data_IF_014277781341
#
_entry.id   IF_014277781341
#
_cell.length_a   1.000
_cell.length_b   1.000
_cell.length_c   1.000
_cell.angle_alpha   90.00
_cell.angle_beta   90.00
_cell.angle_gamma   90.00
#
_symmetry.space_group_name_H-M   'P 1'
#
loop_
_entity.id
_entity.type
_entity.pdbx_description
1 polymer ?
#
# COMPACT_ATOMS: atom_id res chain seq x y z
N UNK A 1 -23.67 -44.68 -24.97
CA UNK A 1 -24.82 -44.05 -23.70
C UNK A 1 -24.09 -44.28 -22.43
N UNK A 2 -23.55 -43.93 -21.51
CA UNK A 2 -23.64 -44.00 -20.61
C UNK A 2 -24.56 -43.87 -19.47
N UNK A 3 -24.67 -45.03 -18.75
CA UNK A 3 -25.76 -45.01 -17.51
C UNK A 3 -26.37 -44.13 -16.80
N UNK A 4 -27.17 -43.65 -15.84
CA UNK A 4 -27.87 -42.87 -15.24
C UNK A 4 -26.67 -42.72 -13.65
N UNK A 5 -25.90 -43.75 -13.64
CA UNK A 5 -25.02 -44.54 -12.52
C UNK A 5 -23.83 -43.89 -12.61
N UNK A 6 -23.30 -43.99 -13.87
CA UNK A 6 -21.81 -43.61 -14.40
C UNK A 6 -21.50 -42.02 -14.60
N UNK A 7 -23.11 -41.49 -14.87
CA UNK A 7 -22.82 -39.87 -14.54
C UNK A 7 -22.94 -39.65 -13.73
N UNK A 8 -23.44 -40.08 -12.94
CA UNK A 8 -23.24 -39.05 -11.36
C UNK A 8 -21.99 -39.18 -10.94
N UNK A 9 -21.30 -40.66 -10.88
CA UNK A 9 -20.08 -41.24 -10.71
C UNK A 9 -19.08 -40.08 -11.09
N UNK A 10 -19.06 -40.05 -12.48
CA UNK A 10 -18.24 -38.84 -12.82
C UNK A 10 -18.57 -37.84 -12.79
N UNK A 11 -19.59 -37.11 -12.63
CA UNK A 11 -19.83 -35.71 -11.79
C UNK A 11 -19.28 -35.69 -10.53
N UNK A 12 -19.36 -36.69 -9.22
CA UNK A 12 -18.98 -36.77 -7.66
C UNK A 12 -17.52 -36.56 -7.79
N UNK A 13 -16.28 -36.80 -9.30
CA UNK A 13 -15.38 -37.56 -9.08
C UNK A 13 -14.94 -36.09 -9.77
N UNK A 14 -15.27 -35.37 -10.89
CA UNK A 14 -15.10 -34.47 -11.66
C UNK A 14 -15.38 -33.14 -10.37
N UNK A 15 -16.42 -32.73 -9.31
CA UNK A 15 -16.28 -31.93 -8.22
C UNK A 15 -15.37 -32.37 -6.96
N UNK A 16 -14.82 -33.76 -6.93
CA UNK A 16 -14.03 -33.99 -5.96
C UNK A 16 -12.47 -33.31 -6.06
N UNK A 17 -12.70 -33.37 -7.71
CA UNK A 17 -11.01 -33.43 -8.31
C UNK A 17 -10.53 -32.12 -8.38
N UNK A 18 -12.18 -31.23 -8.57
CA UNK A 18 -11.72 -29.52 -8.69
C UNK A 18 -11.57 -29.34 -7.00
N UNK A 19 -12.10 -29.55 -6.12
CA UNK A 19 -12.14 -29.18 -4.61
C UNK A 19 -11.17 -29.63 -3.83
N UNK A 20 -10.31 -30.97 -4.53
CA UNK A 20 -8.54 -31.23 -4.60
C UNK A 20 -7.66 -30.00 -5.22
N UNK A 21 -8.01 -29.82 -6.40
CA UNK A 21 -7.39 -28.94 -6.99
C UNK A 21 -7.04 -27.29 -6.21
N UNK A 22 -8.30 -26.90 -5.66
CA UNK A 22 -8.56 -25.64 -5.14
C UNK A 22 -7.19 -25.65 -3.85
N UNK A 23 -6.85 -26.45 -3.54
CA UNK A 23 -6.33 -27.38 -2.22
C UNK A 23 -4.58 -27.46 -2.31
N UNK A 24 -4.17 -27.65 -3.51
CA UNK A 24 -3.21 -27.72 -4.02
C UNK A 24 -2.60 -26.80 -4.71
N UNK A 25 -3.36 -25.27 -4.88
CA UNK A 25 -2.47 -24.06 -5.10
C UNK A 25 -2.61 -23.56 -4.32
N UNK A 26 -1.05 -23.17 -4.02
CA UNK A 26 -0.88 -21.58 -3.17
C UNK A 26 -2.21 -20.47 -2.70
N UNK A 27 -2.98 -20.25 -2.21
CA UNK A 27 -3.45 -18.96 -2.75
C UNK A 27 -2.98 -18.00 -3.21
N UNK A 28 -3.42 -17.76 -3.97
CA UNK A 28 -2.86 -16.29 -4.83
C UNK A 28 -3.11 -15.17 -4.12
N UNK A 29 -2.09 -14.09 -3.59
CA UNK A 29 -1.84 -13.16 -2.89
C UNK A 29 -2.13 -12.22 -3.18
N UNK A 30 -3.13 -11.42 -2.91
CA UNK A 30 -2.93 -10.11 -3.72
C UNK A 30 -3.23 -8.86 -2.61
N UNK A 31 -2.75 -7.59 -2.99
CA UNK A 31 -2.52 -6.84 -1.98
C UNK A 31 -2.65 -5.33 -2.92
N UNK A 32 -3.97 -4.36 -2.61
CA UNK A 32 -4.03 -3.06 -2.93
C UNK A 32 -4.84 -1.95 -2.23
N UNK A 33 -3.47 -1.31 -2.42
CA UNK A 33 -3.97 0.32 -1.10
C UNK A 33 -4.88 0.82 -0.26
N UNK A 34 -5.04 1.01 0.78
CA UNK A 34 -5.47 2.00 1.97
C UNK A 34 -5.89 3.43 1.53
N UNK A 35 -6.33 4.07 1.59
CA UNK A 35 -6.27 5.69 0.95
C UNK A 35 -7.41 6.70 1.57
N UNK A 36 -7.28 7.39 2.47
CA UNK A 36 -7.96 8.20 3.26
C UNK A 36 -9.37 8.28 3.14
N UNK A 37 -9.33 6.57 3.66
CA UNK A 37 -10.86 5.46 4.18
C UNK A 37 -11.62 5.74 5.27
N UNK A 38 -11.19 6.16 6.16
CA UNK A 38 -11.59 6.40 7.46
C UNK A 38 -11.98 7.61 7.72
N UNK A 39 -13.04 8.49 7.82
CA UNK A 39 -13.49 9.56 8.68
C UNK A 39 -12.68 9.86 9.41
N UNK A 40 -11.53 9.27 10.29
CA UNK A 40 -11.03 10.09 11.09
C UNK A 40 -9.65 11.03 10.16
N UNK A 41 -9.13 9.83 9.08
CA UNK A 41 -8.38 10.06 8.45
C UNK A 41 -7.96 11.09 7.65
N UNK A 42 -9.19 11.25 7.10
CA UNK A 42 -9.87 13.05 6.04
C UNK A 42 -9.96 13.90 7.09
N UNK A 43 -9.21 14.19 7.89
CA UNK A 43 -8.83 15.08 8.79
C UNK A 43 -7.77 15.22 9.62
N UNK A 44 -6.88 13.91 9.31
CA UNK A 44 -5.14 13.57 9.73
C UNK A 44 -4.75 12.84 9.13
N UNK A 45 -4.07 13.89 7.82
CA UNK A 45 -3.48 13.46 6.55
C UNK A 45 -2.15 13.04 6.90
N UNK A 46 -1.64 13.92 7.97
CA UNK A 46 -0.15 13.02 8.24
C UNK A 46 0.01 11.53 8.70
N UNK A 47 -1.22 10.88 8.98
CA UNK A 47 -1.01 9.38 9.76
C UNK A 47 -1.43 8.51 9.07
N UNK A 48 -2.35 9.31 7.83
CA UNK A 48 -2.89 8.19 6.47
C UNK A 48 -1.80 7.54 5.36
N UNK A 49 -1.68 6.21 5.90
CA UNK A 49 -0.97 5.44 4.84
C UNK A 49 -1.59 5.11 3.90
N UNK A 50 -0.91 5.26 2.73
CA UNK A 50 -1.39 4.85 1.73
C UNK A 50 -0.95 3.09 0.91
N UNK A 51 0.44 3.12 1.37
CA UNK A 51 0.36 1.57 0.88
C UNK A 51 1.72 1.34 1.91
N UNK A 52 1.89 -0.35 1.80
CA UNK A 52 3.11 -1.08 2.12
C UNK A 52 3.81 -1.75 1.27
N UNK A 53 4.61 -1.88 0.95
CA UNK A 53 5.55 -3.01 -0.02
C UNK A 53 6.25 -3.33 1.00
N UNK A 54 6.45 -4.30 0.81
CA UNK A 54 7.69 -5.50 1.27
C UNK A 54 8.30 -6.74 -0.12
N UNK A 55 9.69 -6.94 -0.46
CA UNK A 55 10.18 -7.30 -1.26
C UNK A 55 11.73 -7.28 -0.73
N UNK A 56 12.39 -8.55 -1.15
CA UNK A 56 13.60 -9.21 -1.03
C UNK A 56 14.04 -8.04 -2.03
N UNK A 57 15.32 -7.42 -1.85
CA UNK A 57 16.20 -6.16 -2.60
C UNK A 57 16.69 -7.13 -4.06
N UNK A 58 16.47 -6.73 -5.10
CA UNK A 58 16.75 -7.30 -6.52
C UNK A 58 18.24 -7.27 -6.78
N UNK A 59 19.12 -6.77 -6.11
CA UNK A 59 20.48 -6.61 -6.54
C UNK A 59 21.12 -7.14 -5.37
N UNK A 60 20.48 -7.67 -4.48
CA UNK A 60 21.07 -8.56 -2.95
C UNK A 60 19.82 -8.84 -2.23
N UNK A 61 19.56 -10.55 -2.45
CA UNK A 61 18.23 -11.17 -2.13
C UNK A 61 18.83 -11.50 -0.38
N UNK A 62 19.70 -11.15 -0.25
CA UNK A 62 19.93 -11.29 1.69
C UNK A 62 19.30 -9.97 2.41
N UNK A 63 18.68 -9.14 1.74
CA UNK A 63 18.06 -7.70 1.97
C UNK A 63 16.81 -7.73 1.86
N UNK A 64 16.52 -7.10 3.01
CA UNK A 64 14.93 -7.02 2.50
C UNK A 64 14.70 -5.58 2.40
N UNK A 65 13.63 -5.05 1.75
CA UNK A 65 13.46 -3.86 1.48
C UNK A 65 12.04 -3.85 1.99
N UNK A 66 11.35 -2.31 2.92
CA UNK A 66 10.06 -2.05 3.29
C UNK A 66 9.88 -0.56 3.12
N UNK A 67 8.71 -0.52 2.20
CA UNK A 67 8.18 0.77 2.04
C UNK A 67 7.17 0.81 2.64
N UNK A 68 6.69 2.42 3.29
CA UNK A 68 5.20 2.96 3.53
C UNK A 68 5.28 4.21 3.23
N UNK A 69 4.43 4.63 2.27
CA UNK A 69 4.13 5.59 1.30
C UNK A 69 2.79 6.38 2.78
N UNK A 70 2.79 7.39 2.85
CA UNK A 70 2.06 8.32 3.97
C UNK A 70 1.32 9.87 3.15
N UNK A 71 0.56 10.43 3.67
CA UNK A 71 -0.26 11.62 2.77
C UNK A 71 0.10 11.74 1.51
N UNK A 72 -0.92 10.92 0.71
CA UNK A 72 -0.96 11.00 -0.72
C UNK A 72 -1.52 12.53 -1.50
N UNK A 73 -0.95 12.04 -2.75
CA UNK A 73 -1.65 13.69 -3.53
C UNK A 73 -0.92 14.62 -3.69
N UNK A 74 -0.22 14.55 -3.18
CA UNK A 74 0.98 15.84 -2.47
C UNK A 74 1.47 16.53 -4.21
N UNK A 75 0.95 17.93 -4.51
CA UNK A 75 0.93 18.78 -5.79
C UNK A 75 2.46 19.31 -5.76
N UNK A 76 3.17 18.93 -6.34
CA UNK A 76 4.31 19.42 -6.82
C UNK A 76 4.95 21.17 -6.77
N UNK A 77 3.80 21.66 -7.21
CA UNK A 77 3.77 22.85 -7.25
C UNK A 77 3.39 23.57 -5.53
N UNK A 78 3.20 22.92 -4.37
CA UNK A 78 3.09 23.18 -3.52
C UNK A 78 3.76 21.94 -2.65
N UNK A 79 4.65 21.41 -2.66
CA UNK A 79 4.95 20.21 -2.44
C UNK A 79 6.27 20.59 -0.94
N UNK A 80 6.90 21.94 -0.81
CA UNK A 80 7.39 22.29 0.47
C UNK A 80 6.50 22.51 1.39
N UNK A 81 5.13 22.98 1.32
CA UNK A 81 4.32 22.72 2.60
C UNK A 81 4.03 21.24 2.58
N UNK A 82 4.32 20.43 2.18
CA UNK A 82 3.24 19.13 2.09
C UNK A 82 4.35 18.11 2.79
N UNK A 83 5.38 18.28 1.70
CA UNK A 83 6.28 17.17 2.30
C UNK A 83 6.93 17.72 3.86
N UNK A 84 6.14 17.28 4.55
CA UNK A 84 6.50 17.23 6.24
C UNK A 84 6.14 15.94 7.25
N UNK A 85 6.58 15.16 7.85
CA UNK A 85 6.26 13.98 8.47
C UNK A 85 5.94 14.69 9.55
N UNK A 86 4.94 14.75 10.57
CA UNK A 86 4.39 14.95 11.80
C UNK A 86 5.38 14.06 12.57
N UNK A 87 6.24 15.04 13.35
CA UNK A 87 7.02 14.52 14.75
C UNK A 87 6.19 14.48 16.02
N UNK A 88 4.88 14.70 15.96
CA UNK A 88 4.03 14.07 17.21
C UNK A 88 3.76 12.58 16.50
N UNK A 89 4.10 12.28 15.51
CA UNK A 89 3.50 10.31 14.98
C UNK A 89 4.80 9.61 15.07
N UNK A 90 4.51 8.24 15.33
CA UNK A 90 5.59 7.50 15.50
C UNK A 90 4.97 6.73 13.78
N UNK A 91 6.00 6.52 12.87
CA UNK A 91 5.86 5.30 12.23
C UNK A 91 6.50 4.15 12.16
N UNK A 92 5.53 3.16 12.19
CA UNK A 92 6.06 1.89 12.86
C UNK A 92 6.20 0.64 11.76
N UNK A 93 6.80 -0.09 11.60
CA UNK A 93 7.07 -1.08 10.82
C UNK A 93 6.74 -2.32 11.62
N UNK A 94 5.70 -3.10 11.38
CA UNK A 94 5.30 -4.28 12.72
C UNK A 94 5.69 -5.34 12.13
N UNK A 95 6.68 -6.15 12.25
CA UNK A 95 6.79 -7.68 11.24
C UNK A 95 6.75 -8.91 12.73
N UNK A 96 6.37 -9.69 11.71
CA UNK A 96 5.55 -11.05 12.38
C UNK A 96 6.21 -12.05 11.57
N UNK A 97 6.60 -12.79 12.44
CA UNK A 97 7.55 -14.09 11.52
C UNK A 97 8.04 -15.43 12.47
N UNK A 98 6.33 -15.53 13.18
CA UNK A 98 6.38 -16.74 14.27
C UNK A 98 4.92 -17.69 13.73
N UNK A 99 3.95 -16.59 12.87
CA UNK A 99 3.29 -17.80 12.06
C UNK A 99 1.58 -17.29 12.58
N UNK A 100 1.74 -16.36 13.89
CA UNK A 100 0.73 -16.42 14.96
C UNK A 100 -0.39 -14.81 14.78
N UNK A 101 0.35 -14.01 14.06
CA UNK A 101 -0.80 -12.82 13.36
C UNK A 101 -0.06 -12.15 14.55
N UNK A 102 0.14 -12.42 15.21
CA UNK A 102 1.01 -10.66 16.81
C UNK A 102 2.31 -10.92 15.92
N UNK A 103 3.05 -9.51 15.79
CA UNK A 103 4.22 -8.61 15.46
C UNK A 103 4.95 -9.18 16.66
N UNK A 104 6.61 -9.26 16.02
CA UNK A 104 7.45 -10.08 17.03
C UNK A 104 8.57 -9.19 17.09
N UNK A 105 8.68 -8.37 15.94
CA UNK A 105 9.58 -7.33 15.71
C UNK A 105 9.35 -5.98 15.42
N UNK A 106 9.60 -4.92 15.45
CA UNK A 106 8.92 -3.66 15.31
C UNK A 106 10.75 -2.83 14.86
N UNK A 107 10.57 -2.07 13.90
CA UNK A 107 11.16 -1.07 13.47
C UNK A 107 10.39 0.53 13.39
N UNK A 108 10.49 1.51 14.26
CA UNK A 108 9.86 2.37 14.87
C UNK A 108 11.10 3.72 14.13
N UNK A 109 9.93 4.82 13.06
CA UNK A 109 10.76 5.79 13.22
C UNK A 109 9.90 7.02 13.09
N UNK A 110 10.59 7.87 13.90
CA UNK A 110 10.06 9.01 14.28
C UNK A 110 11.01 10.68 13.63
N UNK A 111 10.44 11.64 13.74
CA UNK A 111 11.09 12.47 13.04
C UNK A 111 10.81 13.74 14.08
N UNK A 112 12.50 14.79 13.45
CA UNK A 112 11.97 16.00 14.30
C UNK A 112 11.16 16.88 13.87
N UNK A 113 10.95 18.37 14.15
CA UNK A 113 10.07 18.98 13.93
C UNK A 113 10.41 19.65 12.66
N UNK A 114 9.02 19.58 11.48
CA UNK A 114 9.16 20.48 10.38
C UNK A 114 8.60 21.58 10.17
N UNK A 115 9.26 22.92 9.88
CA UNK A 115 8.85 24.12 9.96
C UNK A 115 8.51 24.41 8.42
N UNK A 116 8.66 23.24 7.73
CA UNK A 116 7.96 23.92 6.07
C UNK A 116 8.81 24.89 5.00
N UNK A 117 8.73 26.05 4.71
CA UNK A 117 9.25 26.63 3.78
C UNK A 117 10.85 27.03 3.57
N UNK A 118 11.52 26.71 4.90
CA UNK A 118 12.60 27.24 5.61
C UNK A 118 13.13 26.18 6.13
N UNK A 119 12.82 24.75 6.06
CA UNK A 119 13.90 23.99 7.40
C UNK A 119 14.80 22.98 6.88
N UNK A 120 14.95 22.85 5.66
CA UNK A 120 16.33 21.63 5.27
C UNK A 120 15.70 20.43 5.36
N UNK A 121 16.45 19.54 6.16
CA UNK A 121 15.91 17.95 6.05
C UNK A 121 15.67 17.87 7.19
N UNK A 122 14.35 17.02 7.87
CA UNK A 122 13.96 16.45 8.65
C UNK A 122 15.15 15.59 9.33
N UNK A 123 15.33 15.47 11.03
CA UNK A 123 16.20 14.23 10.85
C UNK A 123 15.17 13.25 11.31
N UNK A 124 15.18 12.24 10.68
CA UNK A 124 14.74 10.51 10.97
C UNK A 124 15.47 10.24 12.33
N UNK A 125 14.16 9.76 13.56
CA UNK A 125 15.54 8.59 14.50
C UNK A 125 14.84 7.29 13.93
N UNK A 126 15.34 6.17 14.00
CA UNK A 126 15.30 5.06 13.47
C UNK A 126 15.89 4.24 14.80
N UNK A 127 14.63 2.86 15.26
CA UNK A 127 15.26 2.34 16.11
C UNK A 127 14.83 0.97 15.43
N UNK A 128 15.97 0.49 15.40
CA UNK A 128 16.38 -1.30 14.64
C UNK A 128 15.40 -2.51 16.04
N UNK A 129 15.12 -3.76 15.64
CA UNK A 129 14.99 -4.75 16.47
C UNK A 129 16.53 -5.31 16.60
N UNK A 130 16.35 -5.54 18.11
CA UNK A 130 18.15 -6.17 18.28
C UNK A 130 18.25 -7.89 17.72
N UNK A 131 19.75 -8.00 17.08
CA UNK A 131 20.06 -9.54 17.22
C UNK A 131 19.72 -10.02 18.24
N UNK A 132 19.24 -11.27 17.80
CA UNK A 132 18.33 -12.52 18.56
C UNK A 132 19.96 -12.88 19.74
N UNK A 133 19.62 -12.55 20.82
CA UNK A 133 20.82 -13.05 22.19
C UNK A 133 20.29 -14.23 22.07
N UNK A 134 21.55 -15.32 22.29
CA UNK A 134 21.01 -16.87 22.42
C UNK A 134 20.61 -17.45 23.30
N UNK A 135 19.62 -18.33 23.26
CA UNK A 135 18.20 -19.55 24.02
C UNK A 135 17.90 -19.34 25.43
N UNK A 136 18.52 -17.88 26.29
CA UNK A 136 18.56 -18.32 27.44
C UNK A 136 17.75 -17.44 27.60
N UNK A 137 16.85 -15.98 27.36
CA UNK A 137 16.36 -15.53 27.82
C UNK A 137 14.47 -15.18 27.48
N UNK A 138 13.92 -15.49 28.49
CA UNK A 138 12.67 -15.53 28.45
C UNK A 138 11.72 -14.29 27.98
N UNK A 139 11.10 -14.77 26.73
CA UNK A 139 10.31 -13.52 25.58
C UNK A 139 9.64 -12.90 25.94
N UNK A 140 8.98 -13.37 27.41
CA UNK A 140 7.90 -12.23 27.80
C UNK A 140 8.39 -10.74 28.52
N UNK A 141 9.21 -10.15 28.52
CA UNK A 141 9.93 -9.15 29.24
C UNK A 141 10.47 -8.42 28.25
N UNK A 142 10.86 -8.90 26.63
CA UNK A 142 11.84 -8.59 25.70
C UNK A 142 10.82 -8.19 24.61
N UNK A 143 9.64 -7.47 24.30
CA UNK A 143 8.84 -6.28 24.02
C UNK A 143 9.61 -5.06 23.45
N UNK A 144 10.67 -4.99 24.06
CA UNK A 144 11.55 -3.38 23.63
C UNK A 144 12.55 -3.57 23.90
N UNK A 145 13.43 -4.50 23.36
CA UNK A 145 14.88 -4.95 22.70
C UNK A 145 14.91 -4.21 21.36
N UNK A 146 15.44 -2.31 22.03
CA UNK A 146 15.79 -1.51 21.11
C UNK A 146 17.40 -1.86 20.97
N UNK A 147 17.53 -2.46 20.04
CA UNK A 147 19.11 -3.26 19.77
C UNK A 147 19.84 -2.79 19.23
N UNK A 148 19.33 -1.30 18.19
CA UNK A 148 20.39 -0.51 17.18
C UNK A 148 19.46 0.58 17.20
N UNK A 149 20.17 1.70 17.45
CA UNK A 149 19.34 3.00 16.61
C UNK A 149 20.14 3.91 16.17
N UNK A 150 19.78 4.56 15.02
CA UNK A 150 20.53 5.80 13.83
C UNK A 150 19.72 6.91 14.05
N UNK A 151 20.83 7.25 13.40
CA UNK A 151 19.41 8.89 12.92
C UNK A 151 20.47 9.21 11.31
N UNK A 152 18.92 10.00 10.37
CA UNK A 152 19.33 10.08 9.11
C UNK A 152 18.20 11.03 8.64
N UNK A 153 18.98 12.05 7.61
CA UNK A 153 18.34 13.52 6.74
C UNK A 153 16.95 12.67 6.39
N UNK A 154 16.29 13.53 5.99
CA UNK A 154 14.91 13.18 4.83
C UNK A 154 15.77 13.86 3.44
N UNK A 155 15.18 13.54 2.63
CA UNK A 155 15.70 14.24 1.28
C UNK A 155 14.64 15.55 1.35
N UNK A 156 15.16 16.78 0.83
CA UNK A 156 14.53 18.08 0.93
C UNK A 156 14.00 18.13 -0.48
N UNK A 157 12.45 18.18 -0.38
CA UNK A 157 12.10 18.30 -1.31
C UNK A 157 12.51 19.92 -2.14
N UNK A 158 12.16 20.08 -3.77
CA UNK A 158 12.58 20.63 -4.38
C UNK A 158 11.29 21.52 -5.10
N UNK A 159 10.34 22.67 -5.08
CA UNK A 159 9.02 23.26 -5.71
C UNK A 159 10.03 24.42 -7.05
N UNK A 160 11.00 25.00 -6.83
CA UNK A 160 11.48 25.52 -8.51
C UNK A 160 10.99 26.99 -7.96
N UNK A 161 11.49 27.57 -8.33
CA UNK A 161 11.34 29.12 -8.82
C UNK A 161 11.48 29.58 -9.86
N UNK A 162 12.39 28.86 -11.19
CA UNK A 162 12.31 28.65 -12.47
C UNK A 162 12.09 27.46 -13.06
N UNK A 163 11.14 27.41 -13.87
CA UNK A 163 10.46 25.85 -14.15
C UNK A 163 10.88 24.93 -15.46
N UNK A 164 11.89 26.27 -15.93
CA UNK A 164 13.08 25.72 -17.47
C UNK A 164 14.32 24.75 -17.32
N UNK A 165 14.73 24.45 -15.76
CA UNK A 165 16.00 23.91 -16.06
C UNK A 165 15.59 22.98 -13.76
N UNK A 166 14.33 23.13 -13.70
CA UNK A 166 14.45 22.09 -12.43
C UNK A 166 15.02 20.49 -12.42
N UNK A 167 15.81 19.98 -11.95
CA UNK A 167 16.19 18.55 -11.83
C UNK A 167 15.35 17.86 -10.54
N UNK A 168 14.94 16.67 -10.47
CA UNK A 168 14.30 16.02 -8.99
C UNK A 168 15.59 16.27 -8.20
N UNK A 169 15.12 16.25 -6.87
CA UNK A 169 16.19 16.35 -5.89
C UNK A 169 17.36 14.52 -5.65
N UNK A 170 18.43 14.39 -5.55
CA UNK A 170 18.72 13.12 -5.39
C UNK A 170 18.19 12.35 -4.38
N UNK A 171 18.10 10.67 -4.18
CA UNK A 171 17.72 10.43 -2.97
C UNK A 171 18.66 10.75 -2.06
N UNK A 172 18.51 11.42 -1.04
CA UNK A 172 19.15 11.29 0.63
C UNK A 172 19.22 9.87 1.02
N UNK A 173 20.07 9.08 0.71
CA UNK A 173 19.99 7.56 2.02
C UNK A 173 20.84 7.63 2.63
N UNK A 174 20.97 7.37 4.09
CA UNK A 174 21.74 7.15 5.21
C UNK A 174 22.30 5.53 5.21
N UNK A 175 22.68 4.58 5.10
CA UNK A 175 23.57 3.61 5.43
C UNK A 175 24.32 3.51 6.84
N UNK A 176 23.76 2.58 8.01
CA UNK A 176 24.11 2.57 9.46
C UNK A 176 24.90 1.27 9.18
N UNK A 177 26.41 1.46 9.44
CA UNK A 177 27.34 0.75 9.85
C UNK A 177 27.38 0.23 10.51
N UNK A 178 26.83 -0.01 11.75
CA UNK A 178 26.40 -1.04 12.60
C UNK A 178 25.40 -2.20 12.40
N UNK A 179 24.41 -1.49 12.14
CA UNK A 179 22.97 -2.69 11.73
C UNK A 179 23.03 -3.14 10.09
N UNK A 180 23.61 -2.78 9.57
CA UNK A 180 23.99 -2.71 7.87
C UNK A 180 22.78 -2.43 7.48
N UNK A 181 21.73 -1.27 7.93
CA UNK A 181 20.74 -0.80 7.25
C UNK A 181 20.57 0.46 6.94
N UNK A 182 20.03 0.59 5.68
CA UNK A 182 19.77 1.46 4.75
C UNK A 182 18.43 2.12 4.79
N UNK A 183 18.10 3.79 4.45
CA UNK A 183 17.26 4.32 5.05
C UNK A 183 17.26 5.70 4.10
N UNK A 184 15.99 5.78 3.95
CA UNK A 184 15.41 6.93 2.94
C UNK A 184 14.19 7.51 3.28
N UNK A 185 13.52 8.87 3.66
CA UNK A 185 12.53 9.37 3.85
C UNK A 185 12.43 10.83 2.66
N UNK A 186 11.77 11.25 2.04
CA UNK A 186 11.37 12.05 1.28
C UNK A 186 10.13 12.24 0.58
N UNK A 187 9.70 13.25 -0.26
CA UNK A 187 8.82 12.90 -1.34
C UNK A 187 8.59 12.27 -2.10
N UNK A 188 9.01 11.75 -2.99
CA UNK A 188 8.87 11.36 -4.31
C UNK A 188 7.74 11.14 -5.03
N UNK A 189 7.82 10.65 -6.22
CA UNK A 189 6.86 10.33 -6.82
C UNK A 189 5.85 9.36 -5.86
N UNK A 190 4.41 9.49 -6.20
CA UNK A 190 3.67 7.99 -6.03
C UNK A 190 3.96 6.83 -6.48
N UNK A 191 4.24 5.68 -5.97
CA UNK A 191 4.52 4.48 -6.28
C UNK A 191 2.94 3.54 -6.82
N UNK A 192 2.56 4.29 -6.55
CA UNK A 192 1.21 3.62 -6.13
C UNK A 192 0.27 4.23 -7.48
N UNK A 193 -0.26 2.60 -8.39
CA UNK A 193 -1.08 3.52 -9.42
C UNK A 193 -2.14 2.52 -9.52
N UNK A 194 -3.71 2.92 -9.59
CA UNK A 194 -5.39 3.05 -9.75
C UNK A 194 -5.80 3.90 -10.60
N UNK A 195 -6.88 3.42 -11.14
CA UNK A 195 -7.89 3.84 -11.36
C UNK A 195 -9.15 4.07 -10.17
N UNK A 196 -8.43 4.74 -9.46
CA UNK A 196 -9.90 5.07 -7.45
C UNK A 196 -11.07 5.43 -8.17
N UNK A 197 -11.43 6.27 -9.39
CA UNK A 197 -12.50 6.92 -9.68
C UNK A 197 -13.54 5.11 -9.97
N UNK A 198 -13.00 4.14 -10.86
CA UNK A 198 -13.49 3.08 -11.14
C UNK A 198 -13.76 2.09 -10.03
N UNK A 199 -12.68 1.99 -9.20
CA UNK A 199 -12.90 0.97 -8.05
C UNK A 199 -13.46 1.80 -7.05
N UNK A 200 -13.63 2.96 -6.53
CA UNK A 200 -14.91 3.83 -5.82
C UNK A 200 -16.28 3.40 -6.34
N UNK A 201 -16.73 3.40 -7.48
CA UNK A 201 -17.76 3.49 -8.37
C UNK A 201 -18.34 1.46 -8.19
N UNK A 202 -17.39 0.79 -8.42
CA UNK A 202 -17.20 -0.47 -8.24
C UNK A 202 -17.51 -1.04 -7.32
N UNK A 203 -17.26 -0.33 -6.16
CA UNK A 203 -17.28 -0.63 -4.43
C UNK A 203 -18.88 -0.20 -4.21
N UNK A 204 -19.25 0.99 -4.74
CA UNK A 204 -20.30 1.60 -4.18
C UNK A 204 -21.93 0.52 -5.11
N UNK A 205 -21.13 0.19 -6.55
CA UNK A 205 -22.14 -0.37 -6.98
C UNK A 205 -22.74 -1.98 -6.47
N UNK A 206 -21.65 -2.32 -5.61
CA UNK A 206 -21.47 -3.63 -5.17
C UNK A 206 -22.50 -3.76 -3.44
N UNK A 207 -22.02 -2.34 -3.40
CA UNK A 207 -23.20 -2.04 -2.15
C UNK A 207 -24.80 -1.86 -2.55
N UNK A 208 -24.35 -0.99 -3.45
CA UNK A 208 -26.50 -0.81 -4.04
C UNK A 208 -27.07 -1.95 -4.58
N UNK A 209 -26.43 -2.85 -5.40
CA UNK A 209 -26.82 -4.32 -5.70
C UNK A 209 -25.76 -5.12 -5.20
N UNK A 210 -26.40 -5.70 -4.00
CA UNK A 210 -25.77 -6.97 -3.55
C UNK A 210 -25.70 -8.10 -4.81
N UNK A 211 -24.18 -8.64 -4.60
CA UNK A 211 -24.36 -9.53 -5.48
C UNK A 211 -24.34 -9.81 -7.12
N UNK A 212 -24.41 -8.10 -7.50
CA UNK A 212 -24.64 -8.12 -8.74
C UNK A 212 -23.61 -6.40 -9.35
N UNK A 213 -22.33 -6.20 -8.74
CA UNK A 213 -21.86 -5.51 -8.86
C UNK A 213 -21.72 -5.11 -10.12
N UNK A 214 -21.68 -3.86 -10.55
CA UNK A 214 -21.29 -3.06 -12.05
C UNK A 214 -19.84 -3.16 -12.06
N UNK A 215 -19.12 -3.86 -13.14
CA UNK A 215 -18.13 -4.46 -13.70
C UNK A 215 -17.63 -3.99 -14.63
N UNK A 216 -18.41 -3.07 -15.66
CA UNK A 216 -18.23 -2.28 -16.51
C UNK A 216 -17.64 -0.92 -16.36
N UNK A 217 -17.89 -0.67 -14.94
CA UNK A 217 -17.13 0.31 -14.79
C UNK A 217 -15.65 1.00 -14.88
N UNK A 218 -14.73 -0.53 -15.13
CA UNK A 218 -13.69 -0.52 -15.84
C UNK A 218 -13.32 -0.65 -17.22
N UNK A 219 -14.57 -1.35 -17.55
CA UNK A 219 -14.65 -1.09 -19.16
C UNK A 219 -14.36 0.14 -20.08
N UNK A 220 -14.60 1.11 -20.01
CA UNK A 220 -14.58 2.76 -20.69
C UNK A 220 -13.27 3.29 -19.42
N UNK A 221 -12.68 3.99 -20.48
CA UNK A 221 -11.85 5.01 -20.28
C UNK A 221 -12.46 5.82 -19.69
N UNK A 222 -12.03 6.12 -18.25
CA UNK A 222 -12.73 6.96 -17.09
C UNK A 222 -12.89 8.43 -17.86
N UNK A 223 -14.63 8.24 -18.27
CA UNK A 223 -14.91 9.75 -18.61
C UNK A 223 -16.53 9.40 -18.09
N UNK A 224 -16.88 10.63 -17.56
CA UNK A 224 -17.98 10.37 -16.61
C UNK A 224 -19.71 10.06 -17.59
N UNK A 225 -20.20 8.87 -17.77
CA UNK A 225 -21.23 8.74 -18.20
C UNK A 225 -22.29 9.26 -17.22
N UNK A 226 -23.11 10.20 -17.46
CA UNK A 226 -24.09 10.48 -16.54
C UNK A 226 -24.93 9.65 -15.89
N UNK A 227 -25.36 9.79 -14.36
CA UNK A 227 -25.55 8.80 -13.41
C UNK A 227 -27.14 8.03 -14.19
N UNK A 228 -27.70 8.28 -14.92
CA UNK A 228 -29.39 8.36 -15.54
C UNK A 228 -28.73 7.26 -16.98
N UNK A 229 -27.55 6.76 -17.55
CA UNK A 229 -27.21 6.56 -18.62
C UNK A 229 -27.48 6.73 -20.20
N UNK A 230 -28.09 8.26 -19.85
CA UNK A 230 -28.90 8.80 -20.94
C UNK A 230 -28.05 9.28 -22.28
N UNK A 231 -26.66 9.62 -21.91
CA UNK A 231 -25.65 9.82 -22.80
C UNK A 231 -24.57 9.12 -22.95
N UNK A 232 -24.37 8.61 -23.93
CA UNK A 232 -22.92 7.83 -24.56
C UNK A 232 -21.86 8.47 -25.18
N UNK A 233 -22.04 9.73 -25.34
CA UNK A 233 -21.56 11.16 -25.94
C UNK A 233 -21.00 12.27 -24.52
N UNK A 234 -21.87 11.92 -23.40
CA UNK A 234 -21.92 13.51 -22.63
C UNK A 234 -19.90 13.64 -22.53
N UNK A 235 -18.68 12.66 -22.51
CA UNK A 235 -17.63 12.57 -22.71
C UNK A 235 -17.40 13.59 -23.89
N UNK A 236 -17.84 13.29 -24.73
CA UNK A 236 -17.39 14.32 -26.33
C UNK A 236 -17.40 15.84 -26.21
N UNK A 237 -18.37 16.00 -25.53
CA UNK A 237 -18.81 18.13 -25.08
C UNK A 237 -18.07 18.22 -23.84
N UNK A 238 -17.96 17.39 -23.10
CA UNK A 238 -17.21 17.64 -21.42
C UNK A 238 -15.22 17.72 -21.71
N UNK A 239 -15.31 16.44 -22.39
CA UNK A 239 -13.65 16.09 -22.76
C UNK A 239 -13.03 17.07 -23.90
N UNK A 240 -13.93 17.77 -24.16
CA UNK A 240 -13.18 19.05 -25.29
C UNK A 240 -12.61 20.11 -24.10
N UNK A 241 -13.01 20.07 -22.91
CA UNK A 241 -12.81 21.32 -21.76
C UNK A 241 -11.81 20.44 -20.71
N UNK A 242 -11.68 19.02 -20.74
CA UNK A 242 -10.40 18.45 -19.94
C UNK A 242 -9.25 18.11 -20.46
N UNK A 243 -8.75 18.25 -19.51
CA UNK A 243 -6.94 17.52 -20.55
C UNK A 243 -7.01 16.39 -20.49
N UNK A 244 -6.06 16.34 -22.22
CA UNK A 244 -5.90 15.17 -22.88
C UNK A 244 -5.83 14.14 -21.76
N UNK A 245 -6.16 12.81 -21.38
CA UNK A 245 -5.99 11.83 -20.96
C UNK A 245 -4.49 11.04 -21.00
N UNK A 246 -4.10 11.26 -22.08
CA UNK A 246 -2.52 10.90 -22.50
C UNK A 246 -2.02 11.13 -22.04
N UNK A 247 -1.77 12.33 -20.93
CA UNK A 247 -0.73 13.25 -20.59
C UNK A 247 -1.04 12.87 -18.73
N UNK A 248 -2.18 12.51 -18.78
CA UNK A 248 -2.34 11.94 -17.20
C UNK A 248 -2.36 10.37 -16.40
N UNK A 249 -1.40 9.98 -18.15
CA UNK A 249 -0.88 8.54 -17.84
C UNK A 249 0.38 8.44 -17.93
N UNK A 250 1.11 9.31 -17.90
CA UNK A 250 3.04 9.31 -18.04
C UNK A 250 3.28 7.70 -18.87
N UNK A 251 4.13 7.03 -18.20
CA UNK A 251 4.34 5.43 -19.05
C UNK A 251 3.16 4.49 -19.41
N UNK A 252 1.79 4.67 -17.86
CA UNK A 252 0.88 4.17 -18.13
C UNK A 252 0.47 4.68 -19.95
N UNK A 253 -0.17 2.80 -20.37
CA UNK A 253 -0.65 3.08 -21.81
C UNK A 253 -1.94 2.01 -21.45
N UNK A 254 -2.74 1.86 -20.07
CA UNK A 254 -3.86 1.42 -20.09
C UNK A 254 -4.90 2.50 -20.64
N UNK A 255 -6.18 1.37 -20.66
CA UNK A 255 -7.35 2.08 -20.90
C UNK A 255 -7.67 3.24 -19.71
N UNK A 256 -7.40 2.68 -18.12
CA UNK A 256 -7.78 3.28 -17.29
C UNK A 256 -6.99 4.66 -17.10
N UNK A 257 -7.45 5.55 -16.07
CA UNK A 257 -7.05 6.90 -15.53
C UNK A 257 -6.27 6.29 -14.25
N UNK A 258 -4.51 6.60 -14.29
CA UNK A 258 -4.31 6.62 -13.51
C UNK A 258 -4.46 7.84 -12.09
N UNK A 259 -4.79 7.20 -11.27
CA UNK A 259 -5.27 8.27 -10.27
C UNK A 259 -4.30 9.29 -9.94
N UNK A 260 -3.09 8.82 -9.29
CA UNK A 260 -1.92 9.43 -8.31
C UNK A 260 -1.02 9.66 -9.10
N UNK A 261 -1.28 9.47 -11.12
CA UNK A 261 -0.15 10.35 -11.93
C UNK A 261 0.03 11.99 -11.60
N UNK A 262 1.39 12.47 -12.01
CA UNK A 262 1.73 13.80 -11.03
C UNK A 262 1.57 14.11 -10.15
N UNK A 263 1.46 13.13 -8.68
CA UNK A 263 1.17 13.46 -7.34
C UNK A 263 2.38 12.42 -6.81
N UNK A 264 3.33 13.74 -5.77
CA UNK A 264 3.87 13.05 -4.71
C UNK A 264 3.14 11.96 -3.27
N UNK A 265 4.06 11.28 -2.59
CA UNK A 265 3.40 10.80 -1.46
C UNK A 265 4.62 11.46 -0.52
N UNK A 266 4.36 11.23 0.79
CA UNK A 266 5.83 11.08 1.90
C UNK A 266 6.46 9.60 1.69
N UNK A 267 6.98 9.14 1.42
CA UNK A 267 7.82 7.92 2.12
C UNK A 267 8.43 7.30 2.71
N UNK A 268 8.68 6.89 3.35
CA UNK A 268 9.85 5.94 4.50
C UNK A 268 10.06 4.57 3.39
N UNK A 269 11.32 4.08 3.66
CA UNK A 269 11.66 3.27 3.31
C UNK A 269 12.96 2.85 3.57
N UNK A 270 12.90 1.34 3.79
CA UNK A 270 14.20 0.51 4.54
C UNK A 270 14.45 -0.73 4.04
N UNK A 271 15.81 -0.67 3.94
CA UNK A 271 16.79 -2.01 3.72
C UNK A 271 17.50 -2.36 4.96
N UNK A 272 17.00 -3.46 4.78
CA UNK A 272 17.75 -4.52 6.53
C UNK A 272 18.53 -5.71 5.83
N UNK A 273 19.35 -6.25 6.32
CA UNK A 273 20.06 -7.36 6.33
C UNK A 273 18.81 -8.27 6.75
N UNK A 274 17.98 -9.82 5.93
CA UNK A 274 16.99 -10.48 6.41
C UNK A 274 17.41 -10.51 8.07
N UNK A 275 18.83 -11.16 8.30
CA UNK A 275 18.68 -11.98 10.06
C UNK A 275 18.56 -10.75 10.90
N UNK A 276 17.80 -9.31 10.61
CA UNK A 276 17.29 -8.95 12.00
C UNK A 276 16.16 -8.92 11.87
N UNK A 277 15.29 -9.77 10.80
CA UNK A 277 13.93 -9.45 10.75
C UNK A 277 12.99 -11.06 11.18
N UNK A 278 14.73 -12.42 10.50
CA UNK A 278 14.39 -13.53 10.13
C UNK A 278 13.82 -14.22 11.72
N UNK A 279 12.73 -15.11 11.48
CA UNK A 279 12.11 -15.62 12.89
C UNK A 279 12.57 -17.17 12.46
N UNK A 280 11.90 -18.53 13.34
CA UNK A 280 12.41 -19.71 12.92
C UNK A 280 11.90 -20.03 11.34
N UNK A 281 11.46 -19.65 11.13
CA UNK A 281 10.55 -19.98 9.67
C UNK A 281 11.41 -19.17 8.60
N UNK A 282 10.86 -18.79 7.10
CA UNK A 282 11.31 -18.21 5.94
C UNK A 282 9.97 -17.52 5.72
N UNK A 283 8.82 -16.96 6.24
CA UNK A 283 8.37 -16.10 6.05
C UNK A 283 8.20 -15.30 6.98
N UNK A 284 8.56 -13.91 6.53
CA UNK A 284 7.84 -12.70 7.60
C UNK A 284 6.86 -12.30 7.01
N UNK A 285 6.35 -11.41 7.98
CA UNK A 285 4.97 -10.50 7.65
C UNK A 285 5.44 -8.92 8.14
N UNK A 286 4.81 -8.08 7.07
CA UNK A 286 4.37 -6.94 7.39
C UNK A 286 3.30 -6.48 7.42
N UNK A 287 3.22 -5.55 8.88
CA UNK A 287 1.63 -4.38 8.98
C UNK A 287 2.77 -3.06 9.51
N UNK A 288 1.79 -2.32 8.74
CA UNK A 288 2.49 -1.00 8.75
C UNK A 288 1.62 0.28 9.89
N UNK A 289 1.93 1.04 10.53
CA UNK A 289 0.95 1.79 11.71
C UNK A 289 1.61 2.61 12.16
N UNK A 290 0.55 4.05 11.78
CA UNK A 290 1.05 5.24 12.30
C UNK A 290 0.65 5.28 13.52
N UNK A 291 0.91 6.11 14.73
CA UNK A 291 0.96 5.86 16.06
C UNK A 291 1.22 7.40 16.61
N UNK A 292 0.24 7.60 17.42
CA UNK A 292 -0.25 9.20 17.77
C UNK A 292 0.15 8.90 19.73
N UNK A 293 0.47 9.73 20.24
CA UNK A 293 0.72 9.19 21.78
C UNK A 293 -0.97 9.81 22.33
N UNK A 294 -1.81 9.48 22.97
CA UNK A 294 -3.02 9.01 23.53
C UNK A 294 -3.34 10.66 24.02
N UNK A 295 -2.46 11.04 24.56
CA UNK A 295 -2.69 12.70 24.96
C UNK A 295 -2.13 13.75 24.57
N UNK A 296 -2.45 14.90 23.83
CA UNK A 296 -1.92 15.91 23.41
C UNK A 296 -2.46 17.20 24.39
N UNK A 297 -1.16 17.94 24.10
CA UNK A 297 -1.67 19.64 24.89
C UNK A 297 -0.70 20.29 23.77
N UNK A 298 -2.06 21.00 23.93
CA UNK A 298 -1.44 22.47 22.90
C UNK A 298 -0.60 23.09 23.64
N UNK A 299 0.40 23.93 23.79
CA UNK A 299 1.08 24.67 24.06
C UNK A 299 0.72 25.76 23.83
N UNK A 300 1.81 27.12 24.70
CA UNK A 300 1.27 28.58 24.50
C UNK A 300 1.62 28.85 23.36
N UNK A 301 2.79 28.21 22.59
CA UNK A 301 3.30 28.84 21.52
C UNK A 301 2.60 28.36 20.26
N UNK A 302 1.75 27.53 20.39
CA UNK A 302 0.34 26.59 19.55
C UNK A 302 1.08 25.25 19.07
N UNK A 303 2.47 25.03 19.73
CA UNK A 303 2.87 23.42 19.25
C UNK A 303 1.92 22.69 20.28
N UNK A 304 1.71 21.27 19.27
CA UNK A 304 1.25 20.35 19.87
C UNK A 304 2.59 19.16 20.37
N UNK A 305 2.15 19.02 21.88
CA UNK A 305 3.11 17.88 22.48
C UNK A 305 2.23 16.75 22.65
N UNK A 306 2.45 15.59 22.40
CA UNK A 306 2.22 14.35 22.79
C UNK A 306 2.36 14.42 24.26
N UNK A 307 1.87 12.77 24.79
CA UNK A 307 2.56 12.35 25.88
C UNK A 307 1.32 11.05 26.73
N UNK A 308 2.32 10.17 27.03
CA UNK A 308 1.47 8.87 27.22
C UNK A 308 1.72 7.71 26.85
N UNK A 309 1.06 7.09 26.42
CA UNK A 309 0.65 5.91 25.40
C UNK A 309 0.75 5.71 24.21
N UNK A 310 1.32 5.64 23.55
CA UNK A 310 1.55 5.44 21.87
C UNK A 310 -0.24 4.41 21.48
N UNK A 311 -1.10 5.10 20.54
CA UNK A 311 -2.15 4.45 20.22
C UNK A 311 -1.78 4.30 18.67
N UNK A 312 -2.80 3.39 18.20
CA UNK A 312 -2.54 3.47 16.22
C UNK A 312 -3.29 4.02 16.06
N UNK A 313 -3.36 5.00 14.99
CA UNK A 313 -4.04 5.97 13.94
C UNK A 313 -4.94 5.17 13.29
N UNK A 314 -3.47 4.67 12.32
CA UNK A 314 -3.75 3.97 10.91
C UNK A 314 -2.66 2.90 11.08
N UNK A 315 -3.10 1.79 10.09
CA UNK A 315 -2.47 0.46 10.16
C UNK A 315 -2.69 0.01 8.66
N UNK A 316 -2.11 -0.20 8.31
CA UNK A 316 -1.79 -0.67 6.58
C UNK A 316 -1.12 -2.12 6.59
N UNK A 317 -2.06 -3.29 6.13
CA UNK A 317 -1.58 -4.89 6.19
C UNK A 317 -2.08 -5.28 4.27
N UNK A 318 -2.91 -6.08 4.53
CA UNK A 318 -2.93 -6.49 2.86
C UNK A 318 -3.85 -5.54 2.48
N UNK A 319 -3.54 -4.97 1.36
CA UNK A 319 -3.91 -3.55 0.56
C UNK A 319 -5.29 -3.99 0.05
N UNK A 320 -5.90 -3.45 0.33
CA UNK A 320 -7.67 -3.22 -0.23
C UNK A 320 -8.50 -3.41 0.69
N UNK A 321 -8.58 -4.14 1.72
CA UNK A 321 -9.01 -4.91 2.74
C UNK A 321 -10.03 -3.10 3.46
N UNK A 322 -9.05 -2.84 4.27
CA UNK A 322 -9.98 -1.13 4.84
C UNK A 322 -10.02 -0.30 3.44
N UNK A 323 -10.08 -0.42 2.37
CA UNK A 323 -10.21 0.52 1.55
C UNK A 323 -12.17 0.45 0.74
N UNK A 324 -12.30 -0.88 0.57
CA UNK A 324 -13.11 -1.47 -0.01
C UNK A 324 -14.23 -2.51 0.87
N UNK A 325 -13.51 -3.14 1.52
CA UNK A 325 -14.14 -4.57 1.94
C UNK A 325 -14.59 -4.34 3.30
N UNK A 326 -14.22 -3.50 4.04
CA UNK A 326 -14.13 -3.16 5.40
C UNK A 326 -15.32 -1.66 5.11
N UNK A 327 -16.44 -2.09 6.11
CA UNK A 327 -17.62 -1.21 5.64
C UNK A 327 -17.13 0.53 6.38
N UNK A 328 -17.94 1.18 5.51
CA UNK A 328 -17.60 2.69 6.11
C UNK A 328 -17.26 3.27 7.89
N UNK A 329 -18.74 2.81 8.56
CA UNK A 329 -18.68 2.82 9.42
C UNK A 329 -17.87 2.65 10.73
N UNK A 330 -16.89 1.02 10.48
CA UNK A 330 -16.33 0.06 11.09
C UNK A 330 -14.56 0.93 10.54
N UNK A 331 -14.35 1.35 9.41
CA UNK A 331 -12.90 1.80 9.04
C UNK A 331 -12.17 2.12 10.33
N UNK A 332 -12.50 3.20 11.36
CA UNK A 332 -11.97 3.72 12.21
C UNK A 332 -11.60 2.55 13.50
N UNK A 333 -12.64 2.02 13.73
CA UNK A 333 -12.09 0.65 13.90
C UNK A 333 -11.43 -0.25 13.99
N UNK A 334 -11.29 -0.90 12.33
CA UNK A 334 -10.28 -1.07 12.08
C UNK A 334 -9.27 -0.53 11.88
N UNK A 335 -8.69 0.99 11.58
CA UNK A 335 -7.62 1.18 11.71
C UNK A 335 -6.99 0.98 13.40
N UNK A 336 -8.24 0.88 14.60
CA UNK A 336 -7.55 0.93 15.50
C UNK A 336 -7.20 -0.37 16.09
N UNK A 337 -7.83 -1.42 15.25
CA UNK A 337 -7.37 -2.56 15.84
C UNK A 337 -6.09 -3.67 15.58
N UNK A 338 -5.91 -4.67 15.86
CA UNK A 338 -4.70 -5.15 15.91
C UNK A 338 -4.82 -6.32 14.62
N UNK A 339 -3.90 -6.54 14.15
CA UNK A 339 -3.65 -7.96 13.15
C UNK A 339 -3.84 -9.19 13.76
N UNK A 340 -4.11 -9.51 15.53
CA UNK A 340 -4.40 -10.39 16.05
C UNK A 340 -6.11 -10.41 16.13
N UNK A 341 -6.57 -9.09 16.05
CA UNK A 341 -7.94 -9.12 16.16
C UNK A 341 -8.38 -9.73 15.06
N UNK A 342 -7.88 -9.25 13.65
CA UNK A 342 -8.06 -9.96 12.36
C UNK A 342 -8.03 -11.19 12.45
N UNK A 343 -7.66 -11.89 13.39
CA UNK A 343 -7.36 -13.17 13.08
C UNK A 343 -8.19 -13.72 13.86
N UNK A 344 -8.87 -13.40 14.90
CA UNK A 344 -9.67 -13.80 16.05
C UNK A 344 -10.87 -12.97 15.29
N UNK A 345 -11.02 -12.98 14.11
CA UNK A 345 -12.30 -12.91 13.20
C UNK A 345 -13.17 -11.87 13.89
N UNK A 346 -12.70 -10.19 14.06
CA UNK A 346 -13.91 -9.34 14.44
C UNK A 346 -14.30 -8.65 13.32
N UNK A 347 -13.35 -8.80 12.35
CA UNK A 347 -14.66 -8.08 11.40
C UNK A 347 -14.94 -8.85 10.03
N UNK A 348 -14.85 -10.56 10.35
CA UNK A 348 -14.97 -11.49 9.44
C UNK A 348 -16.40 -11.38 8.88
N UNK A 349 -17.60 -11.37 9.80
CA UNK A 349 -18.61 -11.10 9.51
C UNK A 349 -19.33 -9.91 8.05
N UNK A 350 -18.26 -8.73 8.69
CA UNK A 350 -18.24 -7.55 7.52
C UNK A 350 -17.62 -8.07 5.96
N UNK A 351 -16.01 -8.74 6.37
CA UNK A 351 -15.77 -9.18 5.19
C UNK A 351 -16.26 -9.99 4.21
N UNK A 352 -17.16 -11.29 4.74
CA UNK A 352 -18.17 -11.63 4.26
C UNK A 352 -19.61 -11.09 3.35
N UNK A 353 -19.64 -10.23 4.43
CA UNK A 353 -20.85 -9.02 4.01
C UNK A 353 -20.70 -8.50 2.58
N UNK A 354 -19.37 -7.75 2.04
CA UNK A 354 -18.58 -7.37 1.52
C UNK A 354 -18.31 -7.80 -0.17
N UNK A 355 -17.87 -9.26 0.52
CA UNK A 355 -17.10 -9.89 -0.74
C UNK A 355 -18.56 -11.18 -1.15
N UNK A 356 -20.32 -10.93 -0.54
CA UNK A 356 -20.97 -11.60 -1.01
C UNK A 356 -21.37 -10.55 -2.07
N UNK A 357 -21.73 -8.94 -1.52
CA UNK A 357 -22.17 -8.30 -2.02
C UNK A 357 -21.64 -7.71 -4.03
N UNK A 358 -20.19 -8.04 -3.81
CA UNK A 358 -19.31 -7.92 -5.01
C UNK A 358 -19.52 -9.23 -5.78
N UNK A 359 -20.87 -10.14 -5.02
CA UNK A 359 -20.89 -11.84 -5.87
C UNK A 359 -19.54 -12.67 -5.91
N UNK A 360 -18.79 -12.52 -5.16
CA UNK A 360 -17.85 -13.16 -4.88
C UNK A 360 -18.45 -14.65 -4.27
N UNK A 361 -17.59 -15.87 -4.78
CA UNK A 361 -18.26 -17.25 -4.46
C UNK A 361 -17.32 -17.39 -3.09
N UNK A 362 -18.47 -18.84 -2.39
CA UNK A 362 -18.02 -19.16 -0.92
C UNK A 362 -16.66 -19.53 -1.42
N UNK A 363 -16.10 -20.14 -2.37
CA UNK A 363 -14.66 -20.71 -2.63
C UNK A 363 -13.71 -19.64 -2.22
N UNK A 364 -14.09 -18.64 -3.00
CA UNK A 364 -12.83 -17.34 -3.40
C UNK A 364 -13.22 -16.41 -2.32
N UNK A 365 -14.33 -16.25 -1.25
CA UNK A 365 -14.34 -16.11 0.35
C UNK A 365 -13.19 -16.44 0.97
N UNK A 366 -13.79 -18.00 1.16
CA UNK A 366 -12.98 -18.70 2.02
C UNK A 366 -11.17 -18.80 1.37
N UNK A 367 -10.52 -18.12 0.43
CA UNK A 367 -9.41 -18.02 -0.04
C UNK A 367 -9.18 -16.54 0.49
N UNK A 368 -10.17 -15.83 0.36
CA UNK A 368 -9.58 -14.55 0.67
C UNK A 368 -9.53 -14.28 2.39
N UNK A 369 -10.21 -14.82 2.69
CA UNK A 369 -10.29 -14.85 4.23
C UNK A 369 -9.04 -15.38 4.88
N UNK A 370 -8.53 -16.69 4.28
CA UNK A 370 -7.24 -17.09 4.65
C UNK A 370 -6.22 -16.39 4.43
N UNK A 371 -6.54 -14.76 3.44
CA UNK A 371 -5.07 -14.05 3.19
C UNK A 371 -5.84 -12.86 3.87
N UNK A 372 -6.37 -12.11 4.54
CA UNK A 372 -6.86 -10.89 4.85
C UNK A 372 -7.40 -10.98 6.37
N UNK A 373 -8.00 -12.16 6.71
CA UNK A 373 -8.04 -12.47 8.14
C UNK A 373 -7.63 -13.44 9.24
N UNK A 374 -8.02 -14.89 8.75
CA UNK A 374 -7.39 -15.61 9.36
C UNK A 374 -5.86 -15.77 9.59
N UNK A 375 -4.81 -14.83 9.06
CA UNK A 375 -3.68 -15.21 9.46
C UNK A 375 -3.02 -13.50 9.70
N UNK A 376 -4.10 -12.58 9.85
CA UNK A 376 -4.14 -11.53 10.17
C UNK A 376 -4.05 -10.38 8.99
N UNK A 377 -4.41 -8.88 9.03
CA UNK A 377 -4.07 -8.22 7.68
C UNK A 377 -2.86 -7.76 7.62
N UNK A 378 -1.91 -8.73 7.56
CA UNK A 378 -0.40 -8.80 7.24
C UNK A 378 -0.20 -8.99 6.15
N UNK A 379 1.09 -7.88 5.30
CA UNK A 379 1.69 -8.36 3.89
C UNK A 379 2.98 -9.64 4.02
N UNK A 380 2.59 -10.18 3.46
CA UNK A 380 3.48 -11.63 3.68
C UNK A 380 4.46 -11.82 2.60
N UNK A 381 5.78 -12.32 3.01
CA UNK A 381 7.51 -12.41 2.09
C UNK A 381 7.51 -13.85 2.52
N UNK A 382 7.72 -14.90 1.46
CA UNK A 382 8.90 -15.97 1.98
C UNK A 382 10.29 -15.69 1.37
N UNK A 383 11.22 -15.72 2.32
CA UNK A 383 12.24 -14.85 1.97
C UNK A 383 13.44 -15.84 1.27
N UNK A 384 12.90 -17.22 0.64
CA UNK A 384 13.13 -17.95 -0.21
C UNK A 384 12.98 -17.77 -1.65
N UNK A 385 12.10 -17.26 -1.57
CA UNK A 385 11.59 -16.65 -3.15
C UNK A 385 12.39 -15.53 -4.06
N UNK A 386 12.88 -15.57 -4.70
CA UNK A 386 14.22 -14.67 -5.43
C UNK A 386 13.25 -13.64 -5.72
N UNK A 387 13.86 -12.28 -6.27
CA UNK A 387 13.65 -11.19 -6.55
C UNK A 387 14.85 -11.00 -7.53
N UNK A 388 14.60 -10.43 -9.07
CA UNK A 388 15.17 -10.02 -9.28
C UNK A 388 15.13 -8.99 -10.45
N UNK A 389 15.99 -8.29 -11.87
CA UNK A 389 15.23 -7.64 -12.38
C UNK A 389 15.16 -5.75 -11.95
N UNK A 390 14.82 -5.00 -12.93
CA UNK A 390 15.03 -3.71 -12.59
C UNK A 390 13.61 -2.74 -11.92
N UNK A 391 13.45 -1.76 -11.14
CA UNK A 391 12.72 -1.29 -10.68
C UNK A 391 12.35 -1.97 -9.03
N UNK A 392 12.91 -2.13 -8.65
CA UNK A 392 12.46 -3.08 -7.69
C UNK A 392 12.20 -4.57 -7.92
N UNK A 393 12.59 -5.00 -8.91
CA UNK A 393 12.02 -6.28 -9.63
C UNK A 393 10.86 -6.53 -10.27
N UNK A 394 10.99 -7.52 -11.31
CA UNK A 394 10.02 -7.74 -11.96
C UNK A 394 10.13 -9.41 -12.81
N UNK A 395 11.25 -9.97 -12.07
CA UNK A 395 10.63 -11.48 -12.64
C UNK A 395 9.69 -12.36 -12.27
N UNK A 396 9.28 -13.19 -13.14
CA UNK A 396 8.08 -14.21 -12.99
C UNK A 396 7.90 -14.75 -12.00
N UNK A 397 9.01 -15.23 -11.20
CA UNK A 397 9.42 -16.17 -10.00
C UNK A 397 9.01 -16.08 -8.88
N UNK A 398 8.75 -14.35 -8.64
CA UNK A 398 8.87 -13.76 -7.27
C UNK A 398 7.50 -12.62 -7.31
N UNK A 399 7.30 -11.85 -6.79
CA UNK A 399 5.44 -10.86 -6.57
C UNK A 399 5.12 -11.86 -5.63
N UNK A 400 3.81 -11.05 -5.92
CA UNK A 400 2.48 -11.08 -4.71
C UNK A 400 2.07 -12.71 -4.91
N UNK A 401 1.79 -13.16 -6.03
CA UNK A 401 1.33 -14.35 -6.40
C UNK A 401 2.13 -15.61 -5.98
N UNK A 402 3.59 -15.38 -6.10
CA UNK A 402 4.73 -16.32 -5.63
C UNK A 402 5.29 -16.65 -4.77
N UNK A 403 4.34 -15.58 -3.71
CA UNK A 403 5.06 -15.49 -2.14
C UNK A 403 5.97 -14.62 -1.97
N UNK A 404 6.49 -14.10 -2.55
CA UNK A 404 7.95 -13.10 -3.11
C UNK A 404 7.23 -11.40 -2.46
N UNK A 405 6.14 -11.50 -2.20
CA UNK A 405 5.86 -9.95 -0.75
C UNK A 405 5.42 -9.24 -2.16
N UNK A 406 4.98 -8.35 -2.22
CA UNK A 406 4.62 -6.82 -3.06
C UNK A 406 5.87 -6.05 -2.97
N UNK A 407 6.06 -5.87 -4.36
CA UNK A 407 7.18 -5.11 -5.46
C UNK A 407 6.07 -3.70 -5.36
N UNK A 408 6.89 -2.36 -5.78
CA UNK A 408 6.77 -1.44 -6.57
C UNK A 408 6.04 -1.65 -7.89
N UNK A 409 6.02 -2.68 -8.85
CA UNK A 409 5.55 -2.68 -9.88
C UNK A 409 4.83 -3.57 -10.36
N UNK A 410 3.92 -4.31 -8.81
CA UNK A 410 2.96 -5.34 -9.18
C UNK A 410 1.78 -4.72 -9.06
N UNK A 411 1.03 -4.57 -10.09
CA UNK A 411 -0.48 -4.34 -10.58
C UNK A 411 -0.98 -5.22 -9.52
N UNK A 412 -1.09 -5.08 -7.64
CA UNK A 412 -2.07 -5.19 -7.32
C UNK A 412 -3.48 -5.14 -7.07
N UNK A 413 -3.91 -4.13 -7.98
CA UNK A 413 -5.18 -3.51 -8.00
C UNK A 413 -6.02 -4.66 -9.20
N UNK A 414 -5.22 -5.04 -9.96
CA UNK A 414 -5.98 -5.78 -10.86
C UNK A 414 -6.25 -7.16 -10.41
N UNK A 415 -5.16 -7.83 -9.73
CA UNK A 415 -4.94 -9.35 -9.14
C UNK A 415 -6.07 -9.17 -8.20
N UNK A 416 -6.32 -8.07 -7.17
CA UNK A 416 -7.24 -7.76 -6.18
C UNK A 416 -8.72 -7.94 -6.87
N UNK A 417 -9.15 -7.62 -8.16
CA UNK A 417 -10.34 -7.19 -8.09
C UNK A 417 -10.51 -8.64 -9.31
N UNK A 418 -9.76 -9.06 -9.76
CA UNK A 418 -9.56 -10.51 -9.98
C UNK A 418 -9.99 -11.72 -9.10
N UNK A 419 -9.43 -12.04 -8.21
CA UNK A 419 -9.99 -12.81 -7.12
C UNK A 419 -10.81 -12.27 -6.41
N UNK A 420 -11.64 -10.84 -6.20
CA UNK A 420 -13.00 -10.56 -5.57
C UNK A 420 -13.77 -11.40 -6.94
N UNK A 421 -13.36 -11.32 -8.05
CA UNK A 421 -14.20 -11.62 -9.54
C UNK A 421 -14.38 -12.68 -9.66
N UNK A 422 -14.30 -13.85 -8.45
CA UNK A 422 -14.40 -15.38 -8.54
C UNK A 422 -12.71 -16.39 -9.48
N UNK A 423 -12.04 -15.04 -9.41
CA UNK A 423 -10.50 -15.30 -10.49
C UNK A 423 -10.65 -15.40 -11.54
N UNK A 424 -11.74 -14.16 -12.23
CA UNK A 424 -12.68 -14.00 -13.85
C UNK A 424 -11.37 -12.70 -13.62
N UNK A 425 -10.56 -12.56 -14.88
CA UNK A 425 -9.79 -11.03 -14.76
C UNK A 425 -10.90 -10.44 -14.87
N UNK A 426 -10.48 -8.87 -13.94
CA UNK A 426 -10.55 -8.10 -13.60
C UNK A 426 -10.49 -6.95 -13.34
N UNK A 427 -9.33 -6.19 -14.49
CA UNK A 427 -8.48 -5.06 -14.33
C UNK A 427 -8.93 -3.45 -14.13
N UNK A 428 -8.11 -2.43 -13.72
CA UNK A 428 -8.33 -1.24 -13.25
C UNK A 428 -7.98 -0.78 -14.62
N UNK A 429 -6.96 -1.45 -15.62
CA UNK A 429 -6.57 -0.54 -16.62
C UNK A 429 -5.46 0.08 -16.51
N UNK A 430 -4.61 0.21 -15.55
CA UNK A 430 -3.82 1.12 -15.05
C UNK A 430 -2.16 -0.04 -14.67
N UNK A 431 -1.51 -0.32 -15.85
CA UNK A 431 -0.78 -1.67 -15.65
C UNK A 431 0.56 -1.38 -15.18
N UNK A 432 0.28 0.07 -14.93
CA UNK A 432 1.97 0.74 -14.51
C UNK A 432 2.28 2.15 -14.28
N UNK A 433 2.96 2.57 -12.86
CA UNK A 433 3.60 4.03 -12.47
C UNK A 433 3.20 4.83 -13.61
N UNK A 434 3.04 6.41 -13.71
CA UNK A 434 3.56 7.08 -14.23
C UNK A 434 4.45 7.35 -14.79
N UNK A 435 5.21 7.37 -13.77
CA UNK A 435 6.95 7.28 -14.35
C UNK A 435 7.90 5.60 -13.92
N UNK A 436 9.09 5.61 -14.70
CA UNK A 436 9.84 4.46 -14.44
C UNK A 436 10.54 4.62 -13.04
N UNK A 437 10.29 3.01 -12.00
CA UNK A 437 10.95 3.23 -11.23
C UNK A 437 12.74 2.61 -11.15
N UNK A 438 13.28 3.50 -10.11
CA UNK A 438 14.58 3.49 -10.18
C UNK A 438 15.35 2.07 -9.80
N UNK A 439 16.37 2.03 -10.20
CA UNK A 439 17.53 0.34 -10.03
C UNK A 439 18.21 0.19 -8.74
N UNK A 440 18.21 1.08 -7.96
CA UNK A 440 18.85 0.86 -6.38
C UNK A 440 17.94 1.34 -5.38
N UNK A 441 18.14 0.93 -5.03
CA UNK A 441 17.38 1.65 -2.85
C UNK A 441 17.56 3.35 -3.24
N UNK A 442 16.36 3.61 -2.85
CA UNK A 442 14.96 3.29 -2.41
C UNK A 442 14.14 2.69 -3.63
N UNK A 443 14.66 2.59 -4.58
CA UNK A 443 14.09 2.31 -5.87
C UNK A 443 12.35 2.96 -6.51
N UNK A 444 12.20 3.89 -5.75
CA UNK A 444 10.98 4.65 -6.35
C UNK A 444 11.73 5.58 -7.42
N UNK A 445 10.55 6.12 -7.96
CA UNK A 445 10.29 7.39 -8.64
C UNK A 445 10.99 8.32 -8.36
N UNK A 446 11.41 9.92 -8.85
CA UNK A 446 12.14 11.09 -8.33
C UNK A 446 10.60 11.68 -7.96
N UNK A 447 11.04 12.70 -7.44
CA UNK A 447 9.92 13.61 -7.11
C UNK A 447 9.58 13.67 -8.62
N UNK A 448 8.40 14.01 -8.37
CA UNK A 448 7.31 14.94 -9.69
C UNK A 448 7.72 16.70 -9.39
N UNK A 449 8.25 17.22 -10.47
CA UNK A 449 8.35 18.89 -11.05
C UNK A 449 7.06 19.36 -11.24
N UNK A 450 7.17 20.30 -10.72
CA UNK A 450 6.03 21.44 -11.70
C UNK A 450 6.13 21.74 -13.11
N UNK A 451 5.24 21.79 -13.85
CA UNK A 451 5.44 22.24 -15.27
C UNK A 451 6.48 23.58 -15.46
N UNK A 452 6.95 23.69 -16.98
CA UNK A 452 7.70 24.48 -17.00
C UNK A 452 6.21 25.61 -17.56
N UNK A 453 6.51 26.71 -17.07
CA UNK A 453 5.75 27.82 -17.44
C UNK A 453 4.99 28.24 -18.99
N UNK A 454 4.39 28.43 -19.65
CA UNK A 454 3.66 28.79 -20.86
C UNK A 454 3.55 27.59 -21.67
N UNK A 455 3.83 26.17 -21.23
CA UNK A 455 2.79 24.83 -21.73
C UNK A 455 1.32 24.93 -21.10
N UNK A 456 0.53 24.95 -21.94
CA UNK A 456 -0.81 25.55 -21.92
C UNK A 456 -1.21 24.38 -22.04
N UNK A 457 -1.33 23.56 -20.82
CA UNK A 457 -2.08 22.39 -20.53
C UNK A 457 -3.05 22.49 -19.55
N UNK A 458 -3.86 22.12 -20.00
CA UNK A 458 -5.44 21.93 -18.99
C UNK A 458 -5.36 21.17 -18.28
N UNK A 459 -4.28 20.32 -18.18
CA UNK A 459 -3.91 18.83 -17.37
C UNK A 459 -3.65 19.19 -16.12
N UNK A 460 -4.01 18.21 -15.37
CA UNK A 460 -4.23 18.91 -13.85
C UNK A 460 -3.55 18.83 -12.70
N UNK A 461 -2.45 19.49 -12.96
CA UNK A 461 -1.74 20.52 -11.88
C UNK A 461 -2.68 21.54 -11.60
N UNK A 462 -3.18 21.25 -10.59
CA UNK A 462 -3.98 22.35 -9.83
C UNK A 462 -4.19 24.13 -10.80
N UNK A 463 -5.23 24.04 -11.87
CA UNK A 463 -5.89 25.45 -11.53
C UNK A 463 -6.37 25.74 -10.43
N UNK A 464 -5.93 26.75 -10.17
CA UNK A 464 -5.69 28.17 -8.55
C UNK A 464 -7.76 28.54 -9.29
#
# INVERSE_FOLDING_TARGET
MFSSKSKKIVLTLFVLAAALAIRLTPPVRVNASDHIDGPQLAHDHASDINDMYLFLDPNDNSRVVMIMTINPFQISSEIIGQAIFDHNLRYRFEIENTGDAIPDRFIDVTFTRGLGRETGPQTATISLPGRRRGSNSSAANDRHSRGLEFTAPTTVPIQGADTSDITPPEFVVTTDSMSGASFYAGAPDDPFFLDNTAANRFVLSSIRNPGSPNRAVFAHRAGFNAPDGSDPNADSQLAGQLPSQTRNQGLNQGAGRDTYSGFGTLLIAISVPMELLRGTGNEIGLNGVTQRQKHQRVRRDGQVEGFGDFVTVDREGVPLVNNGLIPAPRKDEYNGATTQDDANGRFRADLIRSLRNFGTSEANIAILLRMIQERGDILRLDLRVPNNGPGGGNNSDGGPMNMGGRRLQDDVADATFTLINNGQPLGDFVDRNDFAFGDTFPFVAPQVLPNPNGVNNRDTRVRL
#
